data_IF_199897590291
#
_entry.id   IF_199897590291
#
_cell.length_a   1.000
_cell.length_b   1.000
_cell.length_c   1.000
_cell.angle_alpha   90.00
_cell.angle_beta   90.00
_cell.angle_gamma   90.00
#
_symmetry.space_group_name_H-M   'P 1'
#
loop_
_entity.id
_entity.type
_entity.pdbx_description
1 polymer ?
#
# COMPACT_ATOMS: atom_id res chain seq x y z
N UNK A 1 4.34 16.64 15.54
CA UNK A 1 4.70 17.81 14.57
C UNK A 1 5.22 18.82 16.44
N UNK A 2 6.24 19.87 15.84
CA UNK A 2 7.07 20.55 16.82
C UNK A 2 6.65 22.13 16.06
N UNK A 3 6.43 23.06 17.03
CA UNK A 3 5.92 22.96 18.48
C UNK A 3 4.31 22.15 18.51
N UNK A 4 4.14 22.59 20.00
CA UNK A 4 2.57 22.61 20.20
C UNK A 4 2.26 24.00 20.16
N UNK A 5 1.18 24.04 20.37
CA UNK A 5 0.10 25.38 20.21
C UNK A 5 0.50 25.61 21.29
N UNK A 6 0.51 27.51 21.37
CA UNK A 6 0.63 28.32 22.14
C UNK A 6 0.90 29.77 22.41
N UNK A 7 1.48 30.43 23.56
CA UNK A 7 1.96 31.92 23.29
C UNK A 7 3.49 31.55 23.14
N UNK A 8 4.14 32.41 22.02
CA UNK A 8 5.24 32.79 21.92
C UNK A 8 5.19 34.40 22.24
N UNK A 9 6.75 35.01 22.85
CA UNK A 9 6.54 36.52 22.20
C UNK A 9 7.12 36.78 20.83
N UNK A 10 6.71 38.46 20.38
CA UNK A 10 6.74 38.62 19.77
C UNK A 10 8.32 39.00 18.74
N UNK A 11 8.12 38.58 17.56
CA UNK A 11 9.68 38.32 17.19
C UNK A 11 10.42 37.36 17.45
N UNK A 12 10.08 36.22 18.05
CA UNK A 12 10.70 34.79 17.74
C UNK A 12 10.41 34.23 16.95
N UNK A 13 11.83 33.13 16.21
CA UNK A 13 11.48 32.17 15.32
C UNK A 13 11.72 31.47 15.91
N UNK A 14 10.16 30.73 15.27
CA UNK A 14 9.93 29.16 15.41
C UNK A 14 10.34 28.31 14.36
N UNK A 15 11.42 26.72 14.82
CA UNK A 15 11.24 25.86 13.82
C UNK A 15 9.95 24.89 13.39
N UNK A 16 9.40 24.78 12.81
CA UNK A 16 8.56 23.88 12.41
C UNK A 16 8.81 22.48 11.93
N UNK A 17 8.48 21.61 12.82
CA UNK A 17 8.80 19.95 12.35
C UNK A 17 7.69 18.63 11.86
N UNK A 18 7.73 18.33 11.07
CA UNK A 18 6.84 17.77 10.65
C UNK A 18 7.33 15.61 11.04
N UNK A 19 6.98 15.62 11.92
CA UNK A 19 7.26 14.33 12.54
C UNK A 19 6.43 13.13 11.90
N UNK A 20 6.93 12.10 11.50
CA UNK A 20 5.53 11.05 10.52
C UNK A 20 5.47 10.05 11.42
N UNK A 21 4.26 9.49 11.89
CA UNK A 21 3.96 8.28 12.17
C UNK A 21 3.76 7.43 11.36
N UNK A 22 4.47 5.96 11.98
CA UNK A 22 4.34 4.84 10.83
C UNK A 22 2.99 4.60 9.96
N UNK A 23 3.00 4.80 8.67
CA UNK A 23 2.31 4.88 7.67
C UNK A 23 1.83 5.70 7.40
N UNK A 24 1.88 7.12 7.71
CA UNK A 24 1.58 7.97 7.32
C UNK A 24 3.04 8.74 6.62
N UNK A 25 2.99 10.03 5.70
CA UNK A 25 3.69 10.59 4.62
C UNK A 25 3.13 12.10 4.92
N UNK A 26 4.15 12.94 4.93
CA UNK A 26 4.01 14.59 5.48
C UNK A 26 3.67 15.00 4.10
N UNK A 27 2.69 15.87 3.85
CA UNK A 27 2.39 16.13 2.45
C UNK A 27 2.54 17.67 2.13
N UNK A 28 2.28 18.12 3.54
CA UNK A 28 2.75 19.74 3.57
C UNK A 28 2.13 20.61 5.04
N UNK A 29 2.78 21.53 5.12
CA UNK A 29 2.10 22.70 6.18
C UNK A 29 0.95 23.54 5.49
N UNK A 30 -0.21 23.67 6.02
CA UNK A 30 -1.08 24.51 5.50
C UNK A 30 -1.04 26.11 6.51
N UNK A 31 -0.59 27.21 6.77
CA UNK A 31 -0.36 28.20 7.26
C UNK A 31 -1.60 29.00 7.21
N UNK A 32 -2.21 29.78 8.23
CA UNK A 32 -3.09 31.16 8.18
C UNK A 32 -2.69 32.13 8.56
N UNK A 33 -2.68 33.24 8.31
CA UNK A 33 -2.16 34.21 8.80
C UNK A 33 -1.04 34.98 8.23
N UNK A 34 -0.64 36.10 8.22
CA UNK A 34 -0.02 37.08 6.93
C UNK A 34 1.14 36.70 7.42
N UNK A 35 2.20 36.23 8.26
CA UNK A 35 2.97 35.40 8.59
C UNK A 35 3.72 33.99 8.23
N UNK A 36 2.61 33.43 8.72
CA UNK A 36 2.52 31.86 8.70
C UNK A 36 3.40 31.14 7.42
N UNK A 37 3.50 29.71 7.01
CA UNK A 37 4.11 29.11 6.02
C UNK A 37 3.01 27.87 5.91
N UNK A 38 3.05 28.07 4.66
CA UNK A 38 2.28 27.28 3.63
C UNK A 38 3.10 26.75 2.36
N UNK A 39 3.05 24.90 2.64
CA UNK A 39 4.36 24.80 2.04
C UNK A 39 4.53 23.01 1.73
N UNK A 40 5.77 22.45 1.22
CA UNK A 40 5.57 20.94 1.13
C UNK A 40 6.82 20.48 2.04
N UNK A 41 8.20 21.62 2.81
CA UNK A 41 9.12 21.58 3.11
C UNK A 41 8.67 20.92 4.67
N UNK A 42 9.11 20.05 5.21
CA UNK A 42 8.79 19.26 6.50
C UNK A 42 9.11 20.09 7.83
N UNK A 43 10.52 20.87 7.29
CA UNK A 43 11.03 21.65 8.07
C UNK A 43 10.85 23.08 7.73
N UNK A 44 10.66 24.20 8.33
CA UNK A 44 10.24 25.61 8.03
C UNK A 44 10.84 26.46 9.10
N UNK A 45 10.69 27.84 8.97
CA UNK A 45 11.19 28.95 9.95
C UNK A 45 9.73 29.48 9.79
N UNK A 46 8.69 29.93 10.84
CA UNK A 46 8.26 31.26 11.31
C UNK A 46 8.68 32.55 12.12
N UNK A 47 8.26 33.37 11.61
CA UNK A 47 8.51 34.94 12.92
C UNK A 47 7.26 34.92 13.60
N UNK A 48 7.34 35.13 14.64
CA UNK A 48 5.97 35.82 15.19
C UNK A 48 5.40 36.78 15.28
N UNK A 49 5.12 37.45 14.35
CA UNK A 49 4.81 39.42 13.97
C UNK A 49 3.48 38.91 14.32
N UNK A 50 2.52 38.19 14.22
CA UNK A 50 0.89 38.25 14.69
C UNK A 50 0.26 36.69 14.86
N UNK A 51 -0.92 36.75 15.48
CA UNK A 51 -1.39 35.88 15.66
C UNK A 51 -1.34 35.13 13.91
N UNK A 52 -0.96 33.42 13.98
CA UNK A 52 -0.53 32.77 12.85
C UNK A 52 -1.39 31.03 13.13
N UNK A 53 -1.63 30.66 12.73
CA UNK A 53 -1.86 29.12 13.25
C UNK A 53 -0.79 28.20 11.75
N UNK A 54 -0.65 26.90 12.13
CA UNK A 54 0.14 26.15 11.42
C UNK A 54 -0.32 24.20 11.70
N UNK A 55 -0.82 23.86 10.45
CA UNK A 55 -1.08 22.71 10.59
C UNK A 55 -0.01 21.64 9.79
N UNK A 56 0.18 20.57 10.04
CA UNK A 56 0.71 19.90 9.46
C UNK A 56 -0.03 18.34 9.21
N UNK A 57 -0.34 18.91 7.33
CA UNK A 57 -0.91 17.51 6.49
C UNK A 57 -0.58 16.29 6.45
N UNK A 58 -0.96 15.24 6.88
CA UNK A 58 -0.23 13.59 6.52
C UNK A 58 -1.50 13.01 5.75
N UNK A 59 -0.72 12.02 4.75
CA UNK A 59 -1.47 11.47 3.73
C UNK A 59 -1.42 9.62 4.15
N UNK A 60 -2.19 8.76 3.95
CA UNK A 60 -1.98 7.64 4.80
C UNK A 60 -1.19 6.81 3.41
N UNK A 61 -0.48 6.01 3.81
CA UNK A 61 -0.28 4.61 3.22
C UNK A 61 -0.71 2.99 3.36
N UNK A 62 -0.62 2.56 1.66
CA UNK A 62 -1.18 0.70 2.02
C UNK A 62 0.19 -0.03 1.62
N UNK A 63 0.27 -0.69 3.00
CA UNK A 63 1.58 -1.77 2.57
C UNK A 63 1.08 -2.67 2.44
N UNK A 64 1.43 -3.42 1.08
CA UNK A 64 0.53 -4.58 0.32
C UNK A 64 2.15 -5.67 0.19
N UNK A 65 1.88 -6.99 0.73
CA UNK A 65 3.04 -7.97 0.33
C UNK A 65 1.94 -8.98 -0.13
N UNK A 66 2.74 -9.03 -1.34
CA UNK A 66 2.11 -10.19 -2.31
C UNK A 66 2.95 -11.88 -1.74
N UNK A 67 2.54 -12.91 -2.26
CA UNK A 67 2.75 -14.34 -1.57
C UNK A 67 3.25 -14.91 -2.62
N UNK A 68 4.22 -15.85 -2.74
CA UNK A 68 4.44 -16.58 -3.75
C UNK A 68 3.23 -17.09 -4.65
N UNK A 69 3.81 -16.57 -6.22
CA UNK A 69 3.24 -17.26 -7.59
C UNK A 69 1.30 -16.52 -7.29
N UNK A 70 1.79 -15.33 -6.84
CA UNK A 70 0.35 -14.20 -6.84
C UNK A 70 1.10 -12.95 -7.21
N UNK A 71 1.07 -12.11 -8.22
CA UNK A 71 1.07 -10.87 -8.18
C UNK A 71 -0.73 -9.90 -7.91
N UNK A 72 -0.17 -8.56 -7.67
CA UNK A 72 -0.89 -7.83 -7.32
C UNK A 72 -0.94 -6.55 -8.39
N UNK A 73 -2.22 -6.21 -8.86
CA UNK A 73 -2.41 -5.29 -9.79
C UNK A 73 -2.95 -4.11 -9.41
N UNK A 74 -2.76 -3.08 -8.80
CA UNK A 74 -3.00 -2.33 -8.27
C UNK A 74 -3.51 -0.94 -9.12
N UNK A 75 -4.43 -0.34 -8.85
CA UNK A 75 -4.92 1.48 -9.24
C UNK A 75 -5.60 2.22 -8.11
N UNK A 76 -4.84 3.29 -8.64
CA UNK A 76 -4.95 4.69 -8.04
C UNK A 76 -5.27 5.54 -9.13
N UNK A 77 -6.34 7.12 -8.45
CA UNK A 77 -6.41 8.06 -9.23
C UNK A 77 -5.01 8.18 -10.20
N UNK A 78 -3.89 8.19 -9.63
CA UNK A 78 -2.90 9.18 -10.27
C UNK A 78 -1.74 7.83 -11.03
N UNK A 79 -2.62 7.06 -11.14
CA UNK A 79 -1.71 5.54 -11.58
C UNK A 79 -2.31 4.32 -11.58
N UNK A 80 -2.43 3.91 -13.27
CA UNK A 80 -3.02 2.55 -13.67
C UNK A 80 -2.42 1.97 -13.67
N UNK A 81 -2.80 0.33 -13.81
CA UNK A 81 -2.17 -0.85 -14.02
C UNK A 81 -0.54 -0.94 -13.55
N UNK A 82 -0.45 -0.65 -12.48
CA UNK A 82 0.92 -1.13 -11.93
C UNK A 82 0.92 -2.67 -11.02
N UNK A 83 1.64 -3.06 -11.32
CA UNK A 83 1.76 -4.53 -10.31
C UNK A 83 3.04 -4.76 -9.47
N UNK A 84 2.40 -5.17 -8.61
CA UNK A 84 3.17 -5.97 -7.85
C UNK A 84 3.92 -7.23 -8.16
N UNK A 85 5.02 -7.63 -8.06
CA UNK A 85 5.65 -8.97 -8.52
C UNK A 85 5.30 -10.07 -7.39
N UNK A 86 5.00 -11.05 -7.06
CA UNK A 86 5.13 -12.09 -6.29
C UNK A 86 6.74 -12.06 -5.24
N UNK A 87 5.84 -12.60 -3.86
CA UNK A 87 6.53 -12.25 -2.89
C UNK A 87 7.54 -10.79 -2.37
N UNK A 88 6.39 -9.96 -3.11
CA UNK A 88 7.87 -8.63 -2.68
C UNK A 88 6.43 -7.91 -1.67
N UNK A 89 7.18 -7.44 -1.33
CA UNK A 89 6.24 -6.08 -0.24
C UNK A 89 6.43 -4.58 -1.11
N UNK A 90 5.67 -3.51 -1.11
CA UNK A 90 5.55 -2.52 -1.47
C UNK A 90 5.02 -1.56 -0.35
N UNK A 91 5.15 -0.20 -0.31
CA UNK A 91 4.05 0.57 0.72
C UNK A 91 4.43 1.93 -0.46
N UNK A 92 2.70 1.84 -0.57
CA UNK A 92 2.40 3.03 -1.62
C UNK A 92 1.51 4.55 -1.05
N UNK A 93 1.80 5.73 -1.36
CA UNK A 93 1.29 6.78 -1.06
C UNK A 93 -0.48 6.93 -1.61
N UNK A 94 -1.28 6.45 -1.28
CA UNK A 94 -2.32 6.90 -1.50
C UNK A 94 -3.27 7.78 -0.92
N UNK A 95 -3.82 8.57 -1.62
CA UNK A 95 -4.77 9.71 -1.71
C UNK A 95 -6.28 9.55 -1.59
N UNK A 96 -7.10 8.89 -0.99
CA UNK A 96 -8.36 8.22 -1.36
C UNK A 96 -8.48 6.64 -1.47
N UNK A 97 -9.19 6.84 -2.96
CA UNK A 97 -9.29 5.53 -3.48
C UNK A 97 -7.90 4.38 -3.89
N UNK A 98 -8.02 3.43 -3.68
CA UNK A 98 -7.10 2.12 -4.16
C UNK A 98 -8.04 0.80 -4.50
N UNK A 99 -8.41 0.54 -5.71
CA UNK A 99 -8.57 -0.67 -6.46
C UNK A 99 -7.53 -1.86 -6.43
N UNK A 100 -7.82 -3.28 -5.73
CA UNK A 100 -6.66 -3.93 -5.79
C UNK A 100 -6.92 -5.37 -6.62
N UNK A 101 -6.70 -6.21 -7.79
CA UNK A 101 -6.55 -7.35 -7.79
C UNK A 101 -5.51 -8.16 -7.81
N UNK A 102 -5.77 -9.49 -7.28
CA UNK A 102 -5.05 -10.29 -7.52
C UNK A 102 -5.12 -11.34 -8.34
N UNK A 103 -3.72 -11.68 -8.90
CA UNK A 103 -3.67 -12.30 -10.20
C UNK A 103 -2.75 -13.82 -10.20
N UNK A 104 -3.05 -14.54 -10.42
CA UNK A 104 -2.30 -16.07 -10.35
C UNK A 104 -1.19 -15.94 -11.18
N UNK A 105 -0.09 -16.01 -10.92
CA UNK A 105 0.88 -15.95 -11.81
C UNK A 105 1.32 -17.42 -13.02
N UNK A 106 1.04 -18.24 -12.04
CA UNK A 106 1.32 -19.85 -12.68
C UNK A 106 -0.43 -20.47 -12.35
N UNK A 107 -0.90 -21.49 -12.87
CA UNK A 107 -1.89 -22.22 -12.96
C UNK A 107 -1.61 -22.67 -11.40
N UNK A 108 -0.08 -23.33 -10.76
CA UNK A 108 -0.14 -24.15 -9.95
C UNK A 108 -0.75 -23.33 -8.57
N UNK A 109 -0.82 -22.05 -8.37
CA UNK A 109 -0.94 -21.07 -7.56
C UNK A 109 -2.77 -20.89 -7.63
N UNK A 110 -2.96 -20.37 -6.28
CA UNK A 110 -4.80 -20.16 -6.18
C UNK A 110 -4.52 -18.53 -5.28
N UNK A 111 -5.34 -18.53 -5.31
CA UNK A 111 -5.38 -16.58 -4.46
C UNK A 111 -6.57 -17.39 -2.97
N UNK A 112 -6.74 -16.95 -1.88
CA UNK A 112 -6.97 -17.75 -0.87
C UNK A 112 -7.88 -16.67 0.08
N UNK A 113 -7.30 -15.07 -0.20
CA UNK A 113 -7.78 -14.40 0.56
C UNK A 113 -6.77 -13.17 0.34
N UNK A 114 -7.26 -12.20 0.84
CA UNK A 114 -6.82 -10.82 1.86
C UNK A 114 -6.70 -11.03 3.44
N UNK A 115 -5.78 -10.78 3.49
CA UNK A 115 -5.32 -10.64 5.06
C UNK A 115 -4.60 -9.45 5.51
N UNK A 116 -5.54 -8.91 6.88
CA UNK A 116 -4.62 -7.91 7.63
C UNK A 116 -5.76 -6.45 7.90
N UNK A 117 -5.00 -5.47 7.59
CA UNK A 117 -6.48 -4.06 7.54
C UNK A 117 -7.76 -4.23 7.00
N UNK A 118 -7.92 -5.44 6.28
CA UNK A 118 -9.27 -6.01 5.65
C UNK A 118 -8.91 -7.41 5.66
N UNK A 119 -9.66 -8.54 5.72
CA UNK A 119 -10.02 -10.36 5.53
C UNK A 119 -11.31 -10.05 4.40
N UNK A 120 -10.68 -10.46 2.84
CA UNK A 120 -11.07 -10.82 1.65
C UNK A 120 -11.37 -12.19 0.70
N UNK A 121 -12.04 -12.48 0.22
CA UNK A 121 -11.59 -13.68 0.02
C UNK A 121 -11.98 -13.03 -2.00
N UNK A 122 -12.36 -12.16 -2.04
CA UNK A 122 -12.41 -11.79 -3.02
C UNK A 122 -11.40 -11.37 -3.95
N UNK A 123 -11.05 -11.80 -5.32
CA UNK A 123 -9.62 -11.33 -5.88
C UNK A 123 -9.67 -9.99 -6.31
N UNK A 124 -10.83 -9.00 -6.40
CA UNK A 124 -10.70 -7.83 -6.21
C UNK A 124 -11.14 -6.75 -4.92
N UNK A 125 -10.69 -6.33 -4.89
CA UNK A 125 -11.24 -5.35 -3.21
C UNK A 125 -10.44 -3.64 -4.24
N UNK A 126 -12.11 -2.77 -3.57
CA UNK A 126 -11.59 -1.57 -3.60
C UNK A 126 -11.94 -0.91 -2.21
N UNK A 127 -10.83 -0.36 -1.89
CA UNK A 127 -10.48 0.43 -0.47
C UNK A 127 -10.90 2.04 -0.55
N UNK A 128 -10.96 2.61 0.88
CA UNK A 128 -11.32 3.87 1.18
C UNK A 128 -9.94 4.48 1.86
N UNK A 129 -9.08 4.81 1.52
CA UNK A 129 -7.63 5.21 2.69
C UNK A 129 -7.82 6.48 3.10
N UNK A 130 -8.31 6.08 4.39
CA UNK A 130 -8.49 7.36 5.67
C UNK A 130 -7.60 7.40 6.93
N UNK A 131 -6.84 5.71 6.82
CA UNK A 131 -6.05 5.83 7.58
C UNK A 131 -4.58 4.84 6.81
N UNK A 132 -3.51 4.46 7.98
CA UNK A 132 -2.49 3.80 6.85
C UNK A 132 -3.59 2.13 7.00
N UNK A 133 -3.22 1.43 5.92
CA UNK A 133 -3.37 0.07 5.82
C UNK A 133 -2.08 -0.89 5.66
N UNK A 134 -2.84 -2.08 6.02
CA UNK A 134 -1.91 -3.56 5.75
C UNK A 134 -2.65 -4.38 5.04
N UNK A 135 -2.03 -5.09 4.20
CA UNK A 135 -2.52 -6.16 3.38
C UNK A 135 -1.53 -7.20 2.99
N UNK A 136 -1.62 -8.31 3.42
CA UNK A 136 -1.08 -9.58 3.16
C UNK A 136 -1.81 -10.53 2.12
N UNK A 137 -1.44 -10.83 0.50
CA UNK A 137 -1.81 -11.84 0.19
C UNK A 137 -1.95 -13.01 0.56
N UNK A 138 -2.86 -13.77 1.00
CA UNK A 138 -2.68 -15.22 1.11
C UNK A 138 -2.83 -16.20 -0.32
N UNK A 139 -1.55 -17.23 0.15
CA UNK A 139 -1.83 -17.92 -1.41
C UNK A 139 -1.51 -19.42 -0.87
N UNK A 140 -2.31 -20.26 -1.70
CA UNK A 140 -2.32 -21.56 -1.57
C UNK A 140 -1.96 -22.25 -2.69
N UNK A 141 -1.67 -23.61 -3.14
CA UNK A 141 -1.51 -24.95 -4.40
C UNK A 141 -2.55 -25.04 -4.98
N UNK A 142 -2.56 -25.15 -6.25
CA UNK A 142 -3.98 -25.52 -6.44
C UNK A 142 -3.64 -27.33 -6.91
N UNK A 143 -3.97 -27.60 -5.82
CA UNK A 143 -3.83 -29.58 -5.78
C UNK A 143 -4.72 -30.48 -6.64
N UNK A 144 -6.30 -29.67 -6.81
CA UNK A 144 -6.56 -30.03 -7.80
C UNK A 144 -6.00 -30.60 -9.54
N UNK A 145 -5.26 -28.82 -9.82
CA UNK A 145 -4.80 -29.15 -11.12
C UNK A 145 -3.41 -30.04 -11.12
N UNK A 146 -2.80 -29.74 -9.89
CA UNK A 146 -1.88 -30.81 -9.52
C UNK A 146 -2.05 -32.28 -10.03
N UNK A 147 -2.96 -32.63 -9.28
CA UNK A 147 -3.53 -34.31 -9.29
C UNK A 147 -4.19 -34.32 -10.84
N UNK A 148 -4.51 -33.76 -11.54
CA UNK A 148 -4.80 -33.65 -13.13
C UNK A 148 -3.66 -33.82 -13.50
N UNK A 149 -2.65 -33.13 -13.38
CA UNK A 149 -1.33 -33.10 -14.47
C UNK A 149 -0.62 -34.48 -14.18
N UNK A 150 -0.38 -35.10 -12.41
CA UNK A 150 0.19 -35.95 -12.67
C UNK A 150 -0.23 -37.05 -13.03
N UNK A 151 -1.55 -37.54 -13.23
CA UNK A 151 -2.58 -38.59 -13.40
C UNK A 151 -2.58 -38.30 -15.10
N UNK A 152 -2.53 -36.97 -15.55
CA UNK A 152 -2.18 -37.17 -17.61
C UNK A 152 -0.55 -37.65 -17.85
N UNK A 153 -0.03 -37.44 -16.67
CA UNK A 153 1.47 -38.07 -16.99
C UNK A 153 1.61 -39.70 -16.79
N UNK A 154 1.00 -39.61 -15.98
CA UNK A 154 0.88 -41.80 -15.33
C UNK A 154 0.13 -42.12 -16.61
N UNK A 155 -0.84 -41.48 -17.25
CA UNK A 155 -1.57 -42.32 -18.66
C UNK A 155 -0.86 -42.40 -19.42
N UNK A 156 0.12 -41.35 -19.94
CA UNK A 156 0.39 -41.05 -21.11
C UNK A 156 1.70 -41.81 -20.93
N UNK A 157 2.64 -42.15 -19.83
CA UNK A 157 3.49 -42.98 -19.79
C UNK A 157 3.48 -44.34 -20.12
N UNK A 158 2.31 -44.84 -19.14
CA UNK A 158 1.29 -46.24 -19.53
C UNK A 158 0.88 -46.27 -21.32
N UNK A 159 0.70 -45.21 -21.35
CA UNK A 159 0.25 -45.46 -23.19
C UNK A 159 1.39 -45.75 -23.77
N UNK A 160 2.95 -45.15 -23.93
CA UNK A 160 4.29 -44.87 -24.07
C UNK A 160 4.34 -46.25 -24.13
N UNK A 161 4.64 -47.13 -22.80
CA UNK A 161 5.25 -48.27 -22.25
C UNK A 161 4.55 -49.72 -23.57
N UNK A 162 3.31 -49.32 -23.32
CA UNK A 162 2.20 -50.27 -24.23
C UNK A 162 2.76 -50.47 -25.27
N UNK A 163 2.79 -49.05 -26.08
CA UNK A 163 3.23 -49.16 -27.53
C UNK A 163 4.40 -49.57 -28.25
N UNK A 164 5.61 -50.06 -27.15
CA UNK A 164 6.65 -50.60 -27.13
C UNK A 164 7.40 -52.22 -26.70
N UNK A 165 5.37 -52.87 -26.67
CA UNK A 165 5.89 -54.28 -26.70
C UNK A 165 4.92 -54.53 -27.60
#
# INVERSE_FOLDING_TARGET
MQPKSGFYPINTTIELSAHQNKGWVFSAWSGNGSVSYTGSNPQANVVVQSPLSEEALFKPTVSICTSKGISVVYNISIATNNTIIPGKCIVILVNGKITLQAKPDFPFYTFLGWKGSINSTNSVITLFVTQPLFLQVKAGLNLLLMTIIILCILIAVFLALKHRH
#
